data_IF_473719188256
#
_entry.id   IF_473719188256
#
_cell.length_a   1.000
_cell.length_b   1.000
_cell.length_c   1.000
_cell.angle_alpha   90.00
_cell.angle_beta   90.00
_cell.angle_gamma   90.00
#
_symmetry.space_group_name_H-M   'P 1'
#
loop_
_entity.id
_entity.type
_entity.pdbx_description
1 polymer ?
#
# COMPACT_ATOMS: atom_id res chain seq x y z
N UNK A 1 -2.84 -19.85 -23.08
CA UNK A 1 -2.27 -18.55 -23.13
C UNK A 1 -3.03 -17.10 -23.03
N UNK A 2 -4.64 -16.96 -22.64
CA UNK A 2 -5.57 -15.71 -22.16
C UNK A 2 -4.73 -15.61 -20.70
N UNK A 3 -5.22 -16.73 -20.10
CA UNK A 3 -4.52 -16.89 -18.21
C UNK A 3 -3.26 -16.03 -18.15
N UNK A 4 -2.03 -16.59 -19.22
CA UNK A 4 -1.03 -16.29 -18.48
C UNK A 4 -0.52 -14.57 -19.02
N UNK A 5 -1.72 -14.18 -20.04
CA UNK A 5 -1.54 -12.83 -20.60
C UNK A 5 -2.66 -11.64 -19.07
N UNK A 6 -3.18 -12.27 -18.87
CA UNK A 6 -3.82 -11.64 -17.76
C UNK A 6 -3.13 -11.62 -16.54
N UNK A 7 -2.08 -12.54 -15.90
CA UNK A 7 -1.45 -12.60 -15.04
C UNK A 7 -0.32 -11.70 -15.06
N UNK A 8 0.56 -11.80 -16.21
CA UNK A 8 1.29 -10.52 -16.51
C UNK A 8 0.77 -9.20 -16.54
N UNK A 9 -0.55 -8.95 -17.26
CA UNK A 9 -0.85 -7.99 -17.33
C UNK A 9 -1.22 -7.51 -15.81
N UNK A 10 -1.60 -8.31 -14.76
CA UNK A 10 -2.22 -7.57 -13.84
C UNK A 10 -0.75 -7.80 -12.78
N UNK A 11 -0.08 -8.71 -13.07
CA UNK A 11 1.68 -8.56 -12.11
C UNK A 11 1.92 -6.76 -12.25
N UNK A 12 1.73 -6.25 -13.80
CA UNK A 12 2.56 -5.03 -14.09
C UNK A 12 1.79 -3.65 -14.01
N UNK A 13 0.22 -3.83 -13.66
CA UNK A 13 -0.28 -2.97 -13.13
C UNK A 13 -0.46 -2.81 -11.40
N UNK A 14 -0.47 -4.12 -10.98
CA UNK A 14 0.41 -4.12 -9.39
C UNK A 14 1.36 -3.41 -9.38
N UNK A 15 2.97 -3.52 -10.31
CA UNK A 15 3.95 -2.85 -10.02
C UNK A 15 3.86 -1.25 -9.74
N UNK A 16 2.89 -1.09 -11.07
CA UNK A 16 2.96 0.51 -11.50
C UNK A 16 2.29 1.30 -10.28
N UNK A 17 1.11 0.67 -9.88
CA UNK A 17 0.45 1.08 -8.35
C UNK A 17 1.12 0.66 -7.33
N UNK A 18 1.43 -0.24 -6.93
CA UNK A 18 3.12 -0.11 -6.18
C UNK A 18 3.99 1.21 -6.01
N UNK A 19 4.55 1.21 -7.25
CA UNK A 19 5.37 2.41 -6.93
C UNK A 19 4.55 4.04 -6.86
N UNK A 20 3.37 4.07 -7.34
CA UNK A 20 2.51 5.13 -6.75
C UNK A 20 2.38 5.41 -5.30
N UNK A 21 1.94 4.07 -4.50
CA UNK A 21 1.94 3.44 -3.34
C UNK A 21 3.09 3.71 -2.33
N UNK A 22 4.45 3.97 -3.15
CA UNK A 22 4.97 4.57 -2.65
C UNK A 22 5.31 5.71 -2.16
N UNK A 23 4.40 6.35 -3.06
CA UNK A 23 4.58 8.13 -3.19
C UNK A 23 3.63 8.62 -2.12
N UNK A 24 2.19 7.77 -1.82
CA UNK A 24 1.34 8.28 -0.82
C UNK A 24 2.08 7.28 0.37
N UNK A 25 2.54 6.66 0.57
CA UNK A 25 3.17 6.56 1.83
C UNK A 25 4.30 7.51 2.55
N UNK A 26 5.04 8.21 1.50
CA UNK A 26 6.12 9.03 2.01
C UNK A 26 5.32 9.86 2.11
N UNK A 27 4.30 11.01 1.49
CA UNK A 27 3.75 12.22 1.44
C UNK A 27 2.20 12.47 2.62
N UNK A 28 1.54 11.05 2.21
CA UNK A 28 0.42 11.29 2.96
C UNK A 28 0.80 11.81 4.89
N UNK A 29 1.90 11.08 5.58
CA UNK A 29 1.89 11.62 7.10
C UNK A 29 2.71 12.83 6.67
N UNK A 30 3.38 13.07 5.86
CA UNK A 30 3.61 14.63 5.77
C UNK A 30 2.82 15.79 5.45
N UNK A 31 1.91 15.07 5.55
CA UNK A 31 0.65 16.29 4.65
C UNK A 31 0.78 16.55 3.44
N UNK A 32 1.55 16.32 2.42
CA UNK A 32 2.05 16.84 1.31
C UNK A 32 1.27 16.31 0.08
N UNK A 33 1.44 17.10 -0.87
CA UNK A 33 0.05 16.58 -2.01
C UNK A 33 1.13 15.58 -2.55
N UNK A 34 0.17 14.57 -2.92
CA UNK A 34 0.37 13.01 -3.45
C UNK A 34 0.54 13.44 -5.30
N UNK A 35 -0.17 14.52 -5.90
CA UNK A 35 -0.23 14.57 -7.33
C UNK A 35 1.19 15.73 -7.78
N UNK A 36 1.47 16.91 -6.58
CA UNK A 36 2.47 18.04 -6.58
C UNK A 36 3.49 18.38 -5.78
N UNK A 37 4.74 18.06 -5.71
CA UNK A 37 5.63 17.95 -6.96
C UNK A 37 6.20 16.41 -7.95
N UNK A 38 5.93 16.24 -9.11
CA UNK A 38 6.56 15.10 -9.38
C UNK A 38 7.43 14.64 -8.18
N UNK A 39 7.83 12.98 -8.79
CA UNK A 39 9.00 12.30 -8.61
C UNK A 39 10.19 12.78 -8.72
N UNK A 40 11.06 13.13 -8.15
CA UNK A 40 12.43 13.51 -7.43
C UNK A 40 12.94 12.68 -7.03
N UNK A 41 14.17 12.50 -7.07
CA UNK A 41 15.47 12.38 -6.32
C UNK A 41 15.51 12.88 -4.63
N UNK A 42 15.62 12.55 -3.96
CA UNK A 42 15.81 13.16 -2.63
C UNK A 42 17.40 14.04 -2.29
N UNK A 43 18.23 13.21 -2.86
CA UNK A 43 19.82 13.49 -2.07
C UNK A 43 19.70 14.56 -3.94
N UNK A 44 19.66 14.59 -5.03
CA UNK A 44 19.93 15.92 -6.18
C UNK A 44 18.61 16.57 -6.50
N UNK A 45 17.19 16.28 -5.89
CA UNK A 45 16.49 16.85 -6.66
C UNK A 45 16.16 16.92 -7.96
N UNK A 46 16.67 16.17 -9.17
CA UNK A 46 16.85 15.92 -10.20
C UNK A 46 15.36 15.33 -10.35
N UNK A 47 14.79 15.73 -11.48
CA UNK A 47 13.51 15.16 -11.84
C UNK A 47 13.37 13.67 -12.38
N UNK A 48 12.83 12.60 -12.18
CA UNK A 48 12.72 11.05 -12.70
C UNK A 48 12.14 11.14 -13.47
N UNK A 49 12.69 10.45 -14.67
CA UNK A 49 12.31 10.18 -15.88
C UNK A 49 11.31 9.14 -15.60
N UNK A 50 10.30 8.69 -16.98
CA UNK A 50 9.29 8.10 -16.96
C UNK A 50 9.98 6.57 -17.01
N UNK A 51 11.65 6.75 -17.73
CA UNK A 51 11.97 5.21 -17.05
C UNK A 51 12.78 5.10 -15.59
N UNK A 52 13.10 5.87 -15.29
CA UNK A 52 13.69 5.63 -13.75
C UNK A 52 12.50 5.36 -13.06
N UNK A 53 11.10 5.64 -12.96
CA UNK A 53 9.84 5.09 -12.38
C UNK A 53 9.24 3.32 -13.13
N UNK A 54 10.11 2.38 -13.86
CA UNK A 54 10.07 1.53 -14.29
C UNK A 54 9.65 0.55 -12.90
N UNK A 55 8.82 -0.06 -12.96
CA UNK A 55 8.81 -0.58 -11.05
C UNK A 55 9.60 -1.80 -11.25
N UNK A 56 10.22 -2.15 -10.21
CA UNK A 56 11.55 -3.10 -9.63
C UNK A 56 12.70 -3.03 -11.05
N UNK A 57 12.69 -2.95 -12.39
CA UNK A 57 13.45 -3.08 -13.07
C UNK A 57 14.70 -1.87 -12.86
N UNK A 58 13.70 -0.44 -13.16
CA UNK A 58 15.21 0.56 -13.22
C UNK A 58 15.66 0.52 -12.01
N UNK A 59 15.75 -0.11 -10.25
CA UNK A 59 16.30 -0.78 -9.28
C UNK A 59 17.23 -1.35 -9.50
N UNK A 60 17.05 -2.53 -10.41
CA UNK A 60 18.04 -3.25 -11.17
C UNK A 60 18.68 -3.19 -12.04
N UNK A 61 18.50 -2.05 -13.18
CA UNK A 61 19.12 -1.77 -14.02
C UNK A 61 20.41 -1.00 -13.85
N UNK A 62 19.83 -0.13 -12.73
CA UNK A 62 20.58 0.93 -11.97
C UNK A 62 21.41 0.52 -10.70
N UNK A 63 21.29 -1.00 -10.15
CA UNK A 63 22.17 -1.65 -9.23
C UNK A 63 21.78 -0.92 -7.78
N UNK A 64 20.61 -0.17 -7.72
CA UNK A 64 19.88 0.43 -6.74
C UNK A 64 20.40 1.75 -6.68
N UNK A 65 20.80 2.50 -7.30
CA UNK A 65 21.37 3.65 -7.28
C UNK A 65 20.55 4.58 -8.06
N UNK A 66 20.40 5.99 -7.97
CA UNK A 66 20.13 7.15 -8.72
C UNK A 66 20.47 6.90 -10.22
N UNK A 67 20.31 6.89 -11.11
CA UNK A 67 21.12 7.48 -12.21
C UNK A 67 21.75 8.68 -12.47
N UNK A 68 21.61 9.73 -11.40
CA UNK A 68 21.73 11.38 -11.48
C UNK A 68 23.01 11.10 -10.75
N UNK A 69 22.44 11.18 -9.71
CA UNK A 69 23.66 11.11 -8.27
C UNK A 69 24.43 9.98 -7.92
N UNK A 70 23.97 9.10 -8.23
CA UNK A 70 24.43 7.35 -8.32
C UNK A 70 24.70 7.32 -7.00
N UNK A 71 23.84 7.89 -5.93
CA UNK A 71 23.73 7.74 -4.77
C UNK A 71 22.54 6.45 -4.01
N UNK A 72 22.87 5.59 -3.21
CA UNK A 72 21.72 4.58 -3.22
C UNK A 72 20.22 4.91 -3.28
N UNK A 73 19.45 3.91 -3.71
CA UNK A 73 18.20 4.18 -3.74
C UNK A 73 17.27 3.21 -2.89
N UNK A 74 16.64 3.68 -1.32
CA UNK A 74 16.37 2.12 -0.47
C UNK A 74 15.13 1.22 -0.66
N UNK A 75 16.24 0.13 -0.25
CA UNK A 75 15.10 -1.26 -0.79
C UNK A 75 14.15 -1.60 -0.74
N UNK A 76 13.01 -0.69 0.25
CA UNK A 76 11.94 -0.77 0.43
C UNK A 76 10.79 0.05 -0.75
N UNK A 77 11.60 0.95 -1.42
CA UNK A 77 10.80 0.97 -2.67
C UNK A 77 10.40 -0.23 -3.83
N UNK A 78 11.52 -1.05 -3.65
CA UNK A 78 11.27 -2.37 -4.83
C UNK A 78 10.80 -2.99 -4.30
N UNK A 79 10.65 -3.45 -2.88
CA UNK A 79 10.01 -4.22 -2.29
C UNK A 79 8.89 -3.89 -2.57
N UNK A 80 8.27 -2.95 -1.76
CA UNK A 80 6.87 -2.45 -2.01
C UNK A 80 6.03 -2.72 -3.86
N UNK A 81 6.87 -2.20 -4.37
CA UNK A 81 6.38 -2.83 -5.83
C UNK A 81 6.02 -4.06 -6.43
N UNK A 82 6.96 -4.92 -5.69
CA UNK A 82 7.38 -6.37 -5.77
C UNK A 82 6.27 -7.05 -5.08
N UNK A 83 5.89 -6.43 -3.78
CA UNK A 83 4.92 -6.85 -2.65
C UNK A 83 3.22 -6.73 -3.01
N UNK A 84 3.18 -5.45 -3.88
CA UNK A 84 1.68 -5.26 -4.15
C UNK A 84 1.65 -5.80 -6.07
N UNK A 85 2.62 -6.21 -6.46
CA UNK A 85 1.96 -6.94 -7.79
C UNK A 85 2.17 -8.57 -7.43
N UNK A 86 2.71 -9.02 -6.09
CA UNK A 86 2.23 -10.48 -5.89
C UNK A 86 1.41 -10.50 -5.30
N UNK A 87 1.13 -9.57 -4.10
CA UNK A 87 -0.48 -9.83 -3.75
C UNK A 87 -1.59 -9.50 -4.24
N UNK A 88 -1.65 -8.62 -5.42
CA UNK A 88 -2.77 -8.77 -6.70
C UNK A 88 -2.29 -9.60 -7.47
N UNK A 89 -1.91 -10.30 -8.04
CA UNK A 89 -1.44 -11.59 -8.30
C UNK A 89 -2.14 -13.02 -7.51
N UNK A 90 -2.00 -12.56 -6.07
CA UNK A 90 -2.71 -13.67 -5.65
C UNK A 90 -4.37 -13.46 -5.52
N UNK A 91 -4.52 -12.03 -5.02
CA UNK A 91 -6.03 -11.90 -5.42
C UNK A 91 -6.62 -12.19 -6.67
N UNK A 92 -5.90 -11.97 -7.81
CA UNK A 92 -6.60 -12.38 -9.00
C UNK A 92 -6.65 -14.12 -9.20
N UNK A 93 -5.92 -14.70 -8.37
CA UNK A 93 -5.75 -16.05 -8.15
C UNK A 93 -6.60 -16.83 -7.65
N UNK A 94 -7.12 -16.10 -6.48
CA UNK A 94 -7.91 -16.59 -5.82
C UNK A 94 -9.43 -16.38 -6.43
N UNK A 95 -9.81 -15.69 -7.24
CA UNK A 95 -10.99 -14.67 -6.94
C UNK A 95 -11.71 -14.52 -8.95
N UNK A 96 -10.00 -14.78 -9.47
CA UNK A 96 -10.72 -14.63 -11.30
C UNK A 96 -11.25 -13.19 -11.63
N UNK A 97 -11.81 -13.28 -12.93
CA UNK A 97 -12.72 -12.15 -13.13
C UNK A 97 -13.58 -11.68 -13.00
N UNK A 98 -13.81 -11.48 -11.30
CA UNK A 98 -14.95 -11.09 -10.92
C UNK A 98 -15.08 -10.07 -9.96
N UNK A 99 -16.43 -9.70 -9.35
CA UNK A 99 -16.54 -8.41 -8.87
C UNK A 99 -15.76 -8.74 -7.75
N UNK A 100 -15.30 -9.65 -6.79
CA UNK A 100 -14.61 -9.74 -5.88
C UNK A 100 -12.89 -9.30 -5.79
N UNK A 101 -12.41 -9.61 -7.30
CA UNK A 101 -11.04 -9.32 -7.28
C UNK A 101 -10.68 -7.39 -7.40
N UNK A 102 -12.00 -6.53 -7.57
CA UNK A 102 -12.32 -5.25 -7.61
C UNK A 102 -11.86 -4.88 -6.69
N UNK A 103 -12.67 -5.36 -5.19
CA UNK A 103 -12.79 -5.00 -4.01
C UNK A 103 -11.43 -5.71 -3.25
N UNK A 104 -10.88 -6.60 -3.80
CA UNK A 104 -9.52 -7.36 -3.51
C UNK A 104 -8.28 -6.64 -3.45
N UNK A 105 -8.66 -6.09 -4.83
CA UNK A 105 -7.45 -4.67 -5.61
C UNK A 105 -7.60 -3.42 -4.95
N UNK A 106 -8.54 -3.28 -4.83
CA UNK A 106 -8.72 -1.81 -4.38
C UNK A 106 -8.79 -2.25 -2.56
N UNK A 107 -8.85 -2.74 -1.73
CA UNK A 107 -8.26 -3.11 -0.44
C UNK A 107 -6.95 -3.43 0.18
N UNK A 108 -6.62 -4.25 -0.88
CA UNK A 108 -4.87 -4.09 -0.47
C UNK A 108 -4.00 -3.53 -1.10
N UNK A 109 -4.26 -1.90 -1.99
CA UNK A 109 -3.92 -1.40 -2.28
C UNK A 109 -4.17 0.08 -1.49
N UNK A 110 -5.08 -0.17 -0.43
CA UNK A 110 -5.04 0.92 0.59
C UNK A 110 -4.05 0.30 1.81
N UNK A 111 -3.91 -0.84 2.06
CA UNK A 111 -3.55 -1.62 3.00
C UNK A 111 -2.17 -1.55 3.23
N UNK A 112 -1.21 -1.76 1.17
CA UNK A 112 0.13 -1.74 1.62
C UNK A 112 0.76 -0.24 2.16
N UNK A 113 0.38 0.69 1.87
CA UNK A 113 1.01 2.10 2.35
C UNK A 113 0.36 2.32 3.62
N UNK A 114 -0.78 2.35 4.02
CA UNK A 114 -0.73 1.85 5.92
C UNK A 114 0.14 1.15 6.52
N UNK A 115 0.64 0.02 5.95
CA UNK A 115 1.76 -0.76 6.75
C UNK A 115 3.12 -0.26 6.57
N UNK A 116 2.87 0.02 5.63
CA UNK A 116 4.58 0.75 5.09
C UNK A 116 4.46 2.25 5.84
N UNK A 117 3.27 2.82 6.23
CA UNK A 117 3.44 4.26 7.07
C UNK A 117 3.58 3.64 8.74
N UNK A 118 2.70 2.71 9.01
CA UNK A 118 2.77 2.30 10.24
C UNK A 118 4.07 1.49 10.74
N UNK A 119 4.96 1.14 9.86
CA UNK A 119 6.43 0.82 10.11
C UNK A 119 7.48 2.14 10.12
N UNK A 120 7.07 2.79 9.79
CA UNK A 120 7.99 3.88 9.59
C UNK A 120 7.57 5.11 11.10
N UNK A 121 6.37 5.26 10.88
CA UNK A 121 5.85 6.32 11.54
C UNK A 121 5.19 6.30 12.83
N UNK A 122 4.67 4.74 12.79
CA UNK A 122 3.67 4.30 13.55
C UNK A 122 2.10 4.87 13.86
N UNK A 123 2.19 6.01 12.76
CA UNK A 123 0.54 6.07 12.76
C UNK A 123 -0.40 5.88 11.72
N UNK A 124 -1.89 5.56 12.00
CA UNK A 124 -2.37 5.16 10.58
C UNK A 124 -3.16 6.37 10.30
N UNK A 125 -3.00 7.10 9.11
CA UNK A 125 -3.79 8.51 8.37
C UNK A 125 -4.98 8.41 8.24
N UNK A 126 -5.71 9.06 9.43
CA UNK A 126 -6.91 9.12 8.86
C UNK A 126 -7.77 9.52 6.84
N UNK A 127 -6.87 9.96 6.60
CA UNK A 127 -6.76 10.29 4.81
C UNK A 127 -6.89 8.94 3.90
N UNK A 128 -6.30 8.16 4.76
CA UNK A 128 -6.24 6.07 4.39
C UNK A 128 -7.19 5.60 4.81
N UNK A 129 -7.32 5.69 6.44
CA UNK A 129 -7.97 4.84 6.90
C UNK A 129 -9.40 5.07 6.30
N UNK A 130 -10.04 6.12 6.87
CA UNK A 130 -11.83 6.12 6.10
C UNK A 130 -11.96 5.92 4.52
N UNK A 131 -11.68 6.72 3.67
CA UNK A 131 -11.90 6.20 2.18
C UNK A 131 -11.56 4.57 2.14
N UNK A 132 -10.91 4.20 2.66
CA UNK A 132 -10.67 2.08 3.26
C UNK A 132 -12.00 1.84 3.45
N UNK A 133 -12.15 2.55 4.62
CA UNK A 133 -13.73 1.45 5.65
C UNK A 133 -15.21 1.84 4.17
N UNK A 134 -15.01 3.35 4.11
CA UNK A 134 -15.63 3.91 3.05
C UNK A 134 -15.85 2.93 1.68
N UNK A 135 -15.17 2.83 0.86
CA UNK A 135 -15.34 2.12 -0.09
C UNK A 135 -15.42 1.13 0.28
N UNK A 136 -14.64 -0.22 0.76
CA UNK A 136 -14.90 -0.95 1.02
C UNK A 136 -16.34 -1.84 1.49
N UNK A 137 -16.80 -0.96 2.28
CA UNK A 137 -18.02 -1.14 2.98
C UNK A 137 -18.99 -0.65 1.74
N UNK A 138 -19.09 0.26 0.76
CA UNK A 138 -19.94 0.48 0.07
C UNK A 138 -19.45 -0.39 -1.04
N UNK A 139 -18.79 -1.11 -1.61
CA UNK A 139 -18.33 -2.01 -2.69
C UNK A 139 -19.15 -3.44 -2.02
N UNK A 140 -18.76 -3.64 -0.53
CA UNK A 140 -19.45 -4.90 -0.19
C UNK A 140 -21.18 -4.86 -0.38
N UNK A 141 -21.76 -3.86 -0.31
CA UNK A 141 -23.10 -3.63 -0.47
C UNK A 141 -23.74 -4.24 -1.95
N UNK A 142 -22.46 -3.24 -2.96
CA UNK A 142 -22.90 -3.73 -4.58
C UNK A 142 -22.58 -4.54 -4.74
N UNK A 143 -21.42 -5.46 -4.18
CA UNK A 143 -20.84 -7.12 -4.73
C UNK A 143 -20.74 -7.96 -3.91
N UNK A 144 -22.88 -8.66 -4.04
CA UNK A 144 -22.63 -9.97 -2.93
C UNK A 144 -22.39 -11.04 -3.41
N UNK A 145 -21.29 -11.60 -3.55
CA UNK A 145 -20.85 -12.87 -4.15
C UNK A 145 -20.84 -13.74 -2.48
N UNK A 146 -20.29 -13.06 -2.02
CA UNK A 146 -19.86 -13.54 -0.63
C UNK A 146 -20.82 -12.76 0.32
N UNK A 147 -21.39 -13.61 1.69
CA UNK A 147 -22.22 -13.06 2.90
C UNK A 147 -21.48 -12.46 3.76
N UNK A 148 -22.54 -11.10 3.89
CA UNK A 148 -21.78 -9.82 5.17
C UNK A 148 -21.21 -10.75 6.24
N UNK A 149 -21.80 -11.10 6.85
CA UNK A 149 -21.11 -11.84 7.93
C UNK A 149 -19.93 -12.41 8.25
N UNK A 150 -19.22 -12.57 6.89
CA UNK A 150 -17.77 -13.15 6.73
C UNK A 150 -17.00 -11.35 6.67
N UNK A 151 -17.16 -10.39 6.50
CA UNK A 151 -17.13 -9.46 6.48
C UNK A 151 -16.82 -8.90 8.04
N UNK A 152 -18.37 -9.18 8.83
CA UNK A 152 -18.56 -8.73 10.17
C UNK A 152 -17.52 -9.47 11.09
N UNK A 153 -17.43 -10.74 10.71
CA UNK A 153 -16.79 -11.94 11.47
C UNK A 153 -14.79 -11.18 11.79
N UNK A 154 -14.68 -11.08 10.29
CA UNK A 154 -13.06 -10.18 9.76
C UNK A 154 -12.99 -9.57 10.77
N UNK A 155 -14.07 -8.55 10.94
CA UNK A 155 -13.87 -7.34 11.64
C UNK A 155 -13.61 -7.77 12.84
N UNK A 156 -14.29 -7.97 13.19
CA UNK A 156 -14.99 -8.81 14.96
C UNK A 156 -13.15 -9.53 14.96
N UNK A 157 -12.73 -10.46 14.39
CA UNK A 157 -11.70 -11.35 14.83
C UNK A 157 -10.50 -10.40 14.94
N UNK A 158 -10.57 -9.40 14.05
CA UNK A 158 -8.99 -8.43 13.64
C UNK A 158 -9.17 -7.53 14.98
N UNK A 159 -10.34 -6.79 15.46
CA UNK A 159 -10.74 -6.25 16.69
C UNK A 159 -10.24 -6.98 18.24
N UNK A 160 -10.84 -8.07 17.72
CA UNK A 160 -10.43 -8.72 19.07
C UNK A 160 -9.30 -9.29 19.32
N UNK A 161 -8.57 -9.96 17.92
CA UNK A 161 -6.98 -9.28 18.29
C UNK A 161 -6.19 -8.10 18.52
N UNK A 162 -6.51 -7.52 18.05
CA UNK A 162 -6.02 -6.08 18.20
C UNK A 162 -6.50 -5.39 19.69
N UNK A 163 -7.46 -5.87 20.35
CA UNK A 163 -7.99 -5.58 21.47
C UNK A 163 -6.91 -6.55 22.48
N UNK A 164 -6.71 -8.16 22.47
CA UNK A 164 -6.28 -8.67 23.13
C UNK A 164 -4.74 -8.37 23.25
N UNK A 165 -4.11 -7.82 22.13
CA UNK A 165 -2.69 -7.53 22.10
C UNK A 165 -2.31 -6.21 22.65
N UNK A 166 -3.34 -5.20 22.88
CA UNK A 166 -3.26 -4.23 23.08
C UNK A 166 -3.57 -4.16 24.42
N UNK A 167 -4.02 -5.08 25.01
CA UNK A 167 -4.71 -5.50 26.84
C UNK A 167 -3.28 -6.33 27.71
N UNK A 168 -2.31 -6.81 26.66
CA UNK A 168 -1.34 -7.56 27.11
C UNK A 168 0.26 -6.98 26.95
N UNK A 169 0.06 -5.79 26.04
CA UNK A 169 0.71 -5.14 25.55
C UNK A 169 1.68 -3.93 26.53
N UNK A 170 2.73 -3.65 26.85
CA UNK A 170 3.14 -3.18 27.93
C UNK A 170 2.98 -1.31 27.17
N UNK A 171 2.70 -0.57 28.32
CA UNK A 171 2.26 0.86 28.83
C UNK A 171 3.22 1.52 27.90
N UNK A 172 3.97 1.46 27.64
CA UNK A 172 5.35 2.26 27.07
C UNK A 172 5.16 2.04 25.46
N UNK A 173 4.64 0.71 24.50
CA UNK A 173 3.65 0.92 23.48
C UNK A 173 2.79 1.71 22.85
N UNK A 174 2.06 1.65 24.01
CA UNK A 174 0.58 2.23 23.60
C UNK A 174 0.72 3.78 23.69
N UNK A 175 1.77 4.21 24.59
CA UNK A 175 2.03 5.97 24.52
C UNK A 175 2.71 6.69 23.24
N UNK A 176 3.79 5.57 22.58
CA UNK A 176 4.32 5.61 21.36
C UNK A 176 3.18 6.35 20.12
N UNK A 177 2.55 4.93 20.09
CA UNK A 177 1.30 4.79 19.20
C UNK A 177 0.31 5.78 18.60
N UNK A 178 -0.35 6.65 20.38
CA UNK A 178 -1.46 7.75 20.97
C UNK A 178 -0.31 8.77 21.09
N UNK A 179 0.48 9.00 20.74
CA UNK A 179 1.76 10.61 21.26
C UNK A 179 1.85 11.68 20.31
N UNK A 180 0.29 11.48 18.66
CA UNK A 180 0.95 12.77 18.19
C UNK A 180 -0.40 13.03 17.67
N UNK A 181 -1.25 13.00 18.33
CA UNK A 181 -2.84 13.60 17.70
C UNK A 181 -3.24 14.59 18.10
N UNK A 182 -2.79 15.38 19.07
CA UNK A 182 -2.73 17.17 19.66
C UNK A 182 -1.99 17.70 19.80
N UNK A 183 -1.35 18.63 18.07
CA UNK A 183 -0.90 19.52 17.88
C UNK A 183 -1.16 20.48 16.84
N UNK A 184 -2.45 20.89 17.02
CA UNK A 184 -2.54 21.82 16.06
C UNK A 184 -4.19 22.64 16.11
#
# INVERSE_FOLDING_TARGET
>A
MKEVFLYLYITFLGAIIGSFLNVVAYRVPREESIVTPPSHCPHCQKRLQMLDLIPVLSWLLLKGRCRYCQNPIFWQYPLVEAVTAGVWVLVYWRYGWSGETLVGLLFVSFLIPLTVIDWHEWILPDRLTYPLIITTLLMRIWIREEPFWWSLAGAALGAGILWFWLGSAPISLARKGWGSATSS
#
